data_IF_641321631421
#
_entry.id   IF_641321631421
#
_cell.length_a   1.000
_cell.length_b   1.000
_cell.length_c   1.000
_cell.angle_alpha   90.00
_cell.angle_beta   90.00
_cell.angle_gamma   90.00
#
_symmetry.space_group_name_H-M   'P 1'
#
loop_
_entity.id
_entity.type
_entity.pdbx_description
1 polymer ?
#
# COMPACT_ATOMS: atom_id res chain seq x y z
N UNK A 1 -19.14 -8.11 28.69
CA UNK A 1 -19.36 -7.54 27.93
C UNK A 1 -20.95 -6.61 26.86
N UNK A 2 -21.26 -5.33 26.98
CA UNK A 2 -22.39 -4.99 26.60
C UNK A 2 -22.66 -4.90 24.99
N UNK A 3 -23.73 -5.59 24.66
CA UNK A 3 -23.88 -5.95 23.29
C UNK A 3 -23.73 -4.32 22.29
N UNK A 4 -23.41 -2.93 23.04
CA UNK A 4 -23.38 -2.05 22.49
C UNK A 4 -21.92 -2.32 21.70
N UNK A 5 -21.02 -2.46 22.74
CA UNK A 5 -19.28 -2.47 22.61
C UNK A 5 -19.27 -3.67 21.59
N UNK A 6 -20.17 -4.61 21.32
CA UNK A 6 -19.97 -5.61 20.34
C UNK A 6 -20.20 -5.14 18.86
N UNK A 7 -21.69 -4.13 18.93
CA UNK A 7 -21.68 -3.81 17.77
C UNK A 7 -20.92 -3.02 16.74
N UNK A 8 -20.11 -1.65 18.40
CA UNK A 8 -18.97 -0.74 17.20
C UNK A 8 -17.52 -1.43 17.01
N UNK A 9 -17.45 -2.49 17.82
CA UNK A 9 -16.04 -3.15 17.12
C UNK A 9 -16.64 -4.07 15.61
N UNK A 10 -17.68 -4.61 15.68
CA UNK A 10 -18.22 -5.37 14.44
C UNK A 10 -18.17 -4.10 13.32
N UNK A 11 -18.89 -2.75 13.30
CA UNK A 11 -18.45 -2.27 12.66
C UNK A 11 -17.01 -1.29 12.03
N UNK A 12 -15.85 -1.45 13.06
CA UNK A 12 -14.92 -0.88 13.09
C UNK A 12 -14.26 -1.92 11.83
N UNK A 13 -14.88 -3.43 12.45
CA UNK A 13 -13.83 -4.47 11.42
C UNK A 13 -13.99 -4.48 10.02
N UNK A 14 -15.15 -3.96 9.46
CA UNK A 14 -16.32 -4.23 8.39
C UNK A 14 -15.19 -2.97 7.54
N UNK A 15 -14.90 -1.31 8.24
CA UNK A 15 -14.26 0.02 7.91
C UNK A 15 -13.00 -0.70 7.51
N UNK A 16 -12.17 -1.21 8.33
CA UNK A 16 -10.62 -1.85 8.17
C UNK A 16 -10.79 -2.50 6.88
N UNK A 17 -11.37 -3.55 6.85
CA UNK A 17 -11.72 -4.41 5.63
C UNK A 17 -11.92 -4.13 4.72
N UNK A 18 -13.19 -2.94 4.49
CA UNK A 18 -12.92 -1.95 3.40
C UNK A 18 -12.03 -1.88 2.46
N UNK A 19 -11.31 -0.41 3.74
CA UNK A 19 -10.10 0.47 3.69
C UNK A 19 -8.99 -0.58 3.22
N UNK A 20 -9.05 -2.16 3.46
CA UNK A 20 -7.88 -3.08 2.84
C UNK A 20 -8.32 -3.39 1.40
N UNK A 21 -9.40 -4.13 1.60
CA UNK A 21 -9.54 -4.11 -0.62
C UNK A 21 -9.31 -3.07 -1.14
N UNK A 22 -9.96 -1.87 -0.97
CA UNK A 22 -9.32 -0.77 -1.66
C UNK A 22 -8.04 -0.13 -1.78
N UNK A 23 -6.46 -0.32 -0.77
CA UNK A 23 -5.51 -0.91 -1.11
C UNK A 23 -5.20 -1.44 -2.01
N UNK A 24 -5.50 -3.06 -1.67
CA UNK A 24 -5.31 -3.98 -2.47
C UNK A 24 -5.44 -3.67 -3.90
N UNK A 25 -7.03 -3.08 -4.32
CA UNK A 25 -6.89 -2.55 -5.49
C UNK A 25 -6.04 -1.67 -6.40
N UNK A 26 -5.57 -0.90 -4.99
CA UNK A 26 -5.09 0.53 -5.48
C UNK A 26 -3.54 0.06 -5.88
N UNK A 27 -2.11 -1.17 -4.91
CA UNK A 27 -1.63 -1.89 -5.40
C UNK A 27 -1.18 -2.45 -6.29
N UNK A 28 -2.78 -2.73 -6.91
CA UNK A 28 -2.60 -3.71 -8.51
C UNK A 28 -2.56 -2.75 -9.49
N UNK A 29 -3.35 -1.72 -9.34
CA UNK A 29 -3.67 -0.49 -10.46
C UNK A 29 -2.58 0.01 -10.45
N UNK A 30 -1.29 0.23 -9.36
CA UNK A 30 -0.19 1.32 -9.49
C UNK A 30 0.81 0.32 -9.92
N UNK A 31 0.90 -0.96 -9.85
CA UNK A 31 1.98 -1.66 -10.67
C UNK A 31 1.63 -1.80 -12.34
N UNK A 32 0.04 -2.32 -12.67
CA UNK A 32 -0.43 -2.27 -13.84
C UNK A 32 0.65 -0.59 -14.35
N UNK A 33 0.29 0.44 -14.13
CA UNK A 33 0.33 1.61 -14.54
C UNK A 33 2.02 1.97 -14.39
N UNK A 34 2.91 1.22 -13.45
CA UNK A 34 4.13 1.50 -13.84
C UNK A 34 4.58 0.10 -14.41
N UNK A 35 3.73 -0.89 -14.76
CA UNK A 35 4.38 -1.69 -15.54
C UNK A 35 4.43 -0.90 -17.30
N UNK A 36 3.09 -0.19 -17.68
CA UNK A 36 3.01 0.20 -18.40
C UNK A 36 3.46 1.54 -18.94
N UNK A 37 3.90 2.26 -17.87
CA UNK A 37 5.28 3.31 -18.25
C UNK A 37 6.40 3.01 -18.51
N UNK A 38 7.01 1.92 -17.59
CA UNK A 38 8.02 1.60 -17.86
C UNK A 38 8.18 0.48 -19.68
N UNK A 39 7.22 -0.34 -19.79
CA UNK A 39 6.97 -1.14 -21.66
C UNK A 39 6.94 0.41 -22.49
N UNK A 40 6.88 1.67 -22.17
CA UNK A 40 6.71 3.08 -23.04
C UNK A 40 8.38 3.67 -22.80
N UNK A 41 8.89 3.18 -21.87
CA UNK A 41 10.14 4.11 -21.53
C UNK A 41 11.69 3.55 -22.35
N UNK A 42 12.25 4.04 -22.41
CA UNK A 42 13.60 3.42 -22.88
C UNK A 42 14.69 3.28 -21.11
N UNK A 43 15.44 2.28 -20.98
CA UNK A 43 15.63 1.72 -20.11
C UNK A 43 16.84 2.80 -19.35
N UNK A 44 17.60 3.78 -19.78
CA UNK A 44 17.88 5.55 -19.09
C UNK A 44 16.77 6.17 -18.48
N UNK A 45 16.03 6.00 -18.57
CA UNK A 45 14.34 6.66 -18.11
C UNK A 45 13.78 5.53 -16.81
N UNK A 46 14.11 4.44 -16.73
CA UNK A 46 13.30 4.15 -15.86
C UNK A 46 13.52 4.34 -14.43
N UNK A 47 14.80 4.79 -14.27
CA UNK A 47 14.77 5.37 -12.77
C UNK A 47 14.15 6.32 -12.45
N UNK A 48 13.65 7.12 -13.49
CA UNK A 48 12.84 8.52 -13.30
C UNK A 48 11.60 7.76 -12.91
N UNK A 49 10.92 7.36 -13.73
CA UNK A 49 9.73 6.36 -13.71
C UNK A 49 9.61 5.71 -12.83
N UNK A 50 10.26 4.98 -12.16
CA UNK A 50 10.12 4.40 -11.16
C UNK A 50 9.96 5.52 -9.90
N UNK A 51 10.74 6.33 -9.68
CA UNK A 51 11.31 7.11 -8.59
C UNK A 51 9.54 8.11 -8.61
N UNK A 52 9.15 8.54 -9.89
CA UNK A 52 7.53 9.22 -9.84
C UNK A 52 6.27 8.28 -9.77
N UNK A 53 6.63 6.75 -9.77
CA UNK A 53 5.71 6.20 -9.53
C UNK A 53 5.76 6.04 -8.05
N UNK A 54 6.71 6.02 -7.43
CA UNK A 54 6.77 5.80 -5.81
C UNK A 54 6.34 7.05 -5.02
N UNK A 55 6.73 8.23 -5.84
CA UNK A 55 6.15 9.16 -5.31
C UNK A 55 4.67 9.82 -5.08
N UNK A 56 4.08 8.82 -5.91
CA UNK A 56 2.55 9.08 -6.64
C UNK A 56 1.68 7.86 -5.76
N UNK A 57 2.63 6.51 -5.30
CA UNK A 57 2.15 5.75 -4.33
C UNK A 57 2.31 6.40 -3.04
N UNK A 58 3.37 6.31 -2.34
CA UNK A 58 3.54 7.27 -0.78
C UNK A 58 2.44 8.35 -1.13
N UNK A 59 1.86 9.31 -1.79
CA UNK A 59 1.09 10.18 -1.76
C UNK A 59 -0.04 9.61 -1.88
N UNK A 60 -0.73 8.30 -1.62
CA UNK A 60 -1.97 7.79 -2.32
C UNK A 60 -2.27 7.01 -0.81
N UNK A 61 -1.09 6.36 -0.12
CA UNK A 61 -0.99 5.62 1.14
C UNK A 61 -1.63 6.36 2.42
N UNK A 62 -0.75 7.32 2.09
CA UNK A 62 -0.60 8.69 3.39
C UNK A 62 -2.35 9.32 3.06
N UNK A 63 -2.60 9.42 1.65
CA UNK A 63 -4.65 9.83 1.93
C UNK A 63 -5.61 8.95 2.14
N UNK A 64 -4.89 7.82 2.35
CA UNK A 64 -6.16 6.64 2.02
C UNK A 64 -6.41 6.63 3.65
N UNK A 65 -4.86 6.41 4.23
CA UNK A 65 -4.51 5.88 5.86
C UNK A 65 -5.55 7.30 6.71
N UNK A 66 -5.08 8.43 6.06
CA UNK A 66 -5.74 9.92 6.76
C UNK A 66 -7.04 9.54 6.43
N UNK A 67 -7.77 9.17 5.32
CA UNK A 67 -9.13 9.71 5.13
C UNK A 67 -10.18 8.42 6.10
N UNK A 68 -8.89 7.00 6.53
CA UNK A 68 -9.55 6.00 7.76
C UNK A 68 -9.31 6.81 9.12
N UNK A 69 -8.07 7.40 9.26
CA UNK A 69 -8.07 7.82 10.67
C UNK A 69 -9.44 8.60 10.75
N UNK A 70 -9.35 9.77 10.30
CA UNK A 70 -10.64 10.87 10.07
C UNK A 70 -12.01 10.17 10.36
N UNK A 71 -12.64 8.93 9.46
CA UNK A 71 -13.59 7.98 9.65
C UNK A 71 -13.91 7.68 10.83
N UNK A 72 -12.77 6.71 11.56
CA UNK A 72 -12.80 6.32 12.62
C UNK A 72 -12.51 6.91 13.56
N UNK A 73 -11.73 8.14 13.60
CA UNK A 73 -12.16 9.38 14.77
C UNK A 73 -14.04 10.31 15.00
N UNK A 74 -14.50 10.10 13.91
CA UNK A 74 -15.48 10.55 13.67
C UNK A 74 -16.66 9.80 14.10
N UNK A 75 -16.33 8.63 13.76
CA UNK A 75 -17.17 7.08 14.71
C UNK A 75 -17.07 6.94 16.30
N UNK A 76 -16.15 7.64 17.07
CA UNK A 76 -15.70 6.97 17.75
C UNK A 76 -15.01 5.89 18.32
N UNK A 77 -14.00 5.13 17.41
CA UNK A 77 -13.48 3.98 17.16
C UNK A 77 -12.53 4.03 17.22
N UNK A 78 -11.29 5.37 17.58
CA UNK A 78 -9.94 4.87 17.85
C UNK A 78 -9.07 5.63 16.96
N UNK A 79 -8.27 6.03 16.86
CA UNK A 79 -7.57 6.06 15.35
C UNK A 79 -5.95 5.90 15.57
N UNK A 80 -6.07 5.52 16.90
CA UNK A 80 -4.01 5.12 17.23
C UNK A 80 -3.37 4.21 16.19
N UNK A 81 -4.18 3.03 15.91
CA UNK A 81 -3.96 1.85 15.00
C UNK A 81 -3.54 1.97 13.56
N UNK A 82 -4.36 3.50 12.95
CA UNK A 82 -3.64 3.49 11.58
C UNK A 82 -2.65 4.20 11.53
N UNK A 83 -2.01 4.77 12.29
CA UNK A 83 -0.83 5.56 12.50
C UNK A 83 0.44 4.12 12.01
N UNK A 84 0.29 3.61 13.14
CA UNK A 84 0.85 2.34 13.11
C UNK A 84 1.01 1.64 11.86
N UNK A 85 0.19 0.96 11.44
CA UNK A 85 -0.54 0.30 10.08
C UNK A 85 -0.01 1.47 8.70
N UNK A 86 0.05 2.84 8.82
CA UNK A 86 0.72 3.47 7.93
C UNK A 86 2.08 3.94 7.75
N UNK A 87 2.77 3.66 9.13
CA UNK A 87 4.14 3.91 9.26
C UNK A 87 4.66 2.41 8.81
N UNK A 88 3.93 1.28 9.15
CA UNK A 88 4.67 -0.12 8.38
C UNK A 88 4.33 -0.04 7.00
N UNK A 89 3.42 0.24 6.57
CA UNK A 89 3.22 0.34 4.93
C UNK A 89 3.79 1.08 4.16
N UNK A 90 4.12 2.60 4.86
CA UNK A 90 5.06 3.41 4.25
C UNK A 90 6.64 2.56 4.01
N UNK A 91 7.19 2.12 5.15
CA UNK A 91 8.42 1.48 5.54
C UNK A 91 8.53 0.36 4.39
N UNK A 92 7.19 -0.67 4.18
CA UNK A 92 7.53 -1.68 3.30
C UNK A 92 7.81 -0.67 1.97
N UNK A 93 6.85 -0.18 1.74
CA UNK A 93 6.73 0.68 0.15
C UNK A 93 8.24 1.20 -0.25
N UNK A 94 8.82 1.73 0.50
CA UNK A 94 9.99 2.26 0.29
C UNK A 94 10.99 1.47 0.08
N UNK A 95 10.84 0.22 1.10
CA UNK A 95 12.11 -0.91 0.81
C UNK A 95 11.84 -1.55 -0.54
N UNK A 96 10.87 -2.10 -0.58
CA UNK A 96 10.14 -2.37 -2.07
C UNK A 96 10.71 -1.82 -3.26
N UNK A 97 10.16 -0.43 -3.37
CA UNK A 97 10.94 0.89 -4.01
C UNK A 97 12.48 -0.05 -4.78
N UNK A 98 13.18 0.80 -3.30
CA UNK A 98 14.60 0.55 -3.28
C UNK A 98 15.03 -0.81 -4.16
N UNK A 99 14.74 -2.04 -3.90
CA UNK A 99 15.00 -3.40 -4.45
C UNK A 99 14.18 -3.09 -5.57
N UNK A 100 13.32 -2.63 -6.06
CA UNK A 100 12.88 -2.13 -6.97
C UNK A 100 13.93 -1.56 -8.48
N UNK A 101 14.38 -0.57 -7.62
CA UNK A 101 15.44 0.45 -8.33
C UNK A 101 16.90 -0.24 -8.56
N UNK A 102 17.10 -0.89 -7.55
CA UNK A 102 18.21 -2.18 -7.32
C UNK A 102 18.66 -3.29 -9.00
N UNK A 103 17.53 -3.75 -8.78
CA UNK A 103 17.20 -4.35 -9.84
C UNK A 103 17.46 -4.34 -11.27
N UNK A 104 16.71 -3.26 -11.40
CA UNK A 104 16.24 -2.16 -13.24
C UNK A 104 17.64 -1.85 -13.34
N UNK A 105 18.38 -1.35 -12.06
CA UNK A 105 19.59 -0.83 -12.70
C UNK A 105 20.79 -2.09 -12.80
N UNK A 106 20.79 -3.26 -12.08
CA UNK A 106 21.72 -3.95 -12.47
C UNK A 106 21.46 -5.06 -13.68
N UNK A 107 19.98 -5.19 -14.01
CA UNK A 107 19.67 -5.71 -15.18
C UNK A 107 18.41 -5.37 -15.59
N UNK A 108 18.18 -4.18 -16.72
CA UNK A 108 17.11 -3.19 -17.19
C UNK A 108 15.85 -4.33 -18.05
N UNK A 109 16.43 -5.83 -18.21
CA UNK A 109 15.93 -6.29 -19.57
C UNK A 109 14.75 -7.14 -18.55
N UNK A 110 14.88 -7.29 -16.99
CA UNK A 110 14.81 -7.81 -15.50
C UNK A 110 13.48 -6.88 -15.20
N UNK A 111 13.00 -5.79 -16.00
CA UNK A 111 12.21 -4.89 -15.03
C UNK A 111 10.73 -5.75 -14.99
N UNK A 112 9.97 -6.79 -15.82
CA UNK A 112 9.29 -7.16 -15.57
C UNK A 112 8.41 -7.94 -14.47
N UNK A 113 10.03 -8.79 -14.50
CA UNK A 113 10.02 -10.14 -13.22
C UNK A 113 10.47 -8.89 -11.96
N UNK A 114 11.18 -7.56 -12.26
CA UNK A 114 11.10 -6.60 -10.91
C UNK A 114 9.54 -6.13 -10.23
N UNK A 115 9.20 -5.75 -11.29
CA UNK A 115 7.72 -5.09 -10.75
C UNK A 115 6.88 -6.50 -10.02
N UNK A 116 6.91 -7.31 -11.05
CA UNK A 116 5.90 -8.81 -10.60
C UNK A 116 6.38 -9.18 -9.07
N UNK A 117 7.54 -9.05 -8.32
CA UNK A 117 8.16 -9.35 -7.36
C UNK A 117 7.78 -8.02 -6.09
N UNK A 118 7.99 -6.81 -6.57
CA UNK A 118 7.76 -5.70 -6.10
C UNK A 118 6.17 -6.13 -5.85
N UNK A 119 5.50 -6.45 -6.74
CA UNK A 119 3.44 -6.18 -6.32
C UNK A 119 3.01 -7.36 -5.59
N UNK A 120 3.84 -8.19 -5.56
CA UNK A 120 3.33 -9.27 -5.00
C UNK A 120 3.96 -8.85 -3.25
N UNK A 121 5.10 -8.62 -3.17
CA UNK A 121 5.44 -7.90 -1.84
C UNK A 121 4.64 -7.11 -0.93
N UNK A 122 4.60 -6.03 -1.75
CA UNK A 122 3.03 -4.92 -1.56
C UNK A 122 1.52 -5.74 -1.21
N UNK A 123 1.33 -6.90 -1.45
CA UNK A 123 0.44 -7.45 -1.24
C UNK A 123 0.33 -7.97 -0.59
N UNK A 124 1.18 -8.59 -0.01
CA UNK A 124 1.43 -9.27 1.26
C UNK A 124 1.65 -8.65 2.68
N UNK A 125 2.07 -7.40 2.68
CA UNK A 125 2.12 -6.33 3.42
C UNK A 125 0.99 -5.58 3.84
N UNK A 126 0.09 -5.35 2.54
CA UNK A 126 -0.78 -4.94 2.84
C UNK A 126 -2.04 -6.18 3.85
N UNK A 127 -1.75 -6.93 3.20
CA UNK A 127 -2.22 -8.69 3.73
C UNK A 127 -2.41 -8.79 5.19
N UNK A 128 -1.04 -8.32 5.59
CA UNK A 128 -0.38 -8.81 7.19
C UNK A 128 -0.46 -7.72 8.19
N UNK A 129 -0.96 -6.38 7.53
CA UNK A 129 -1.54 -5.52 8.54
C UNK A 129 -3.09 -5.55 8.65
N UNK A 130 -3.71 -6.14 8.16
CA UNK A 130 -5.00 -6.55 8.85
C UNK A 130 -4.91 -7.18 9.78
N UNK A 131 -3.75 -8.51 9.45
CA UNK A 131 -3.99 -9.94 11.03
C UNK A 131 -3.06 -9.07 12.28
N UNK A 132 -2.92 -7.99 11.95
CA UNK A 132 -2.07 -7.69 12.72
C UNK A 132 -3.21 -6.14 13.50
N UNK A 133 -4.17 -5.94 13.03
CA UNK A 133 -5.07 -4.88 13.58
C UNK A 133 -6.34 -5.28 13.98
N UNK A 134 -6.91 -6.77 13.66
CA UNK A 134 -7.82 -7.15 13.55
C UNK A 134 -7.71 -8.86 14.89
N UNK A 135 -6.15 -9.13 15.26
CA UNK A 135 -5.70 -9.54 16.54
C UNK A 135 -6.26 -8.52 17.61
#
# INVERSE_FOLDING_TARGET
MSQTRKKSAAARNRLIKQNNTLQLKGVRRQNMVLMKALSRSKPSSYSKTIKANEKMQLRQIRSQNMSLARTLKRSGMGASLVKNRMKIQLNADKRQNKELLNAVRANPSSWRKAVKRRMNSQLKAVSAQNRAVMS
#
